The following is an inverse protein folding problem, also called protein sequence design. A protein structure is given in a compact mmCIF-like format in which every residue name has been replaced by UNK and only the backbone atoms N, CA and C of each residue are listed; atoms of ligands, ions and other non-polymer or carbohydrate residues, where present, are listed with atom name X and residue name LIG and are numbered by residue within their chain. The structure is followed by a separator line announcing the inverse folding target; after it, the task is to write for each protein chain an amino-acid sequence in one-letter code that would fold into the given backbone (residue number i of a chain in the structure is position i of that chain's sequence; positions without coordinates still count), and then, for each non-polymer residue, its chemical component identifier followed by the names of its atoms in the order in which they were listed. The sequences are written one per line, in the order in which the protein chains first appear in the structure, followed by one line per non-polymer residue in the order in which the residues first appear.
data_IF_445811921701
#
_entry.id   IF_445811921701
#
_cell.length_a   1.000
_cell.length_b   1.000
_cell.length_c   1.000
_cell.angle_alpha   90.00
_cell.angle_beta   90.00
_cell.angle_gamma   90.00
#
_symmetry.space_group_name_H-M   'P 1'
#
loop_
_entity.id
_entity.type
_entity.pdbx_description
1 polymer ?
#
# COMPACT_ATOMS: atom_id res chain seq x y z
N UNK A 1 17.30 0.35 3.70
CA UNK A 1 15.85 0.54 3.86
C UNK A 1 15.40 1.21 2.40
N UNK A 2 14.76 0.29 1.96
CA UNK A 2 14.17 1.18 0.73
C UNK A 2 12.77 1.72 1.10
N UNK A 3 12.49 2.86 0.30
CA UNK A 3 10.99 3.55 0.46
C UNK A 3 10.10 2.60 -0.92
N UNK A 4 9.11 2.01 -0.47
CA UNK A 4 8.14 1.80 -1.43
C UNK A 4 6.89 2.73 -1.45
N UNK A 5 6.65 3.26 -2.34
CA UNK A 5 5.13 4.60 -2.30
C UNK A 5 4.43 3.63 -3.04
N UNK A 6 3.02 3.30 -2.52
CA UNK A 6 1.93 2.47 -3.42
C UNK A 6 1.08 3.78 -4.00
N UNK A 7 0.63 3.42 -5.11
CA UNK A 7 0.11 4.90 -5.56
C UNK A 7 -1.90 4.35 -5.34
N UNK A 8 -2.12 4.93 -5.08
CA UNK A 8 -3.60 5.05 -4.56
C UNK A 8 -4.38 6.14 -5.47
N UNK A 9 -5.37 5.16 -6.19
CA UNK A 9 -5.77 5.73 -7.60
C UNK A 9 -7.66 5.26 -7.16
N UNK A 10 -8.54 6.28 -7.73
CA UNK A 10 -10.28 6.34 -7.80
C UNK A 10 -9.81 4.98 -8.79
N UNK A 11 -10.99 4.01 -8.72
CA UNK A 11 -11.18 2.71 -9.93
C UNK A 11 -10.12 1.31 -9.77
N UNK A 12 -9.07 1.43 -8.42
CA UNK A 12 -7.90 0.46 -8.03
C UNK A 12 -9.12 -0.35 -7.46
N UNK A 13 -8.91 -1.97 -7.61
CA UNK A 13 -9.20 -2.88 -7.27
C UNK A 13 -8.53 -2.88 -5.53
N UNK A 14 -9.25 -3.53 -4.94
CA UNK A 14 -9.08 -3.56 -3.16
C UNK A 14 -7.62 -4.31 -3.53
N UNK A 15 -7.66 -5.50 -3.82
CA UNK A 15 -6.84 -6.77 -3.67
C UNK A 15 -5.52 -6.24 -4.74
N UNK A 16 -5.62 -5.03 -5.79
CA UNK A 16 -4.36 -4.51 -6.24
C UNK A 16 -4.09 -3.64 -5.32
N UNK A 17 -4.45 -3.02 -4.77
CA UNK A 17 -4.35 -1.74 -3.74
C UNK A 17 -3.45 -2.18 -2.62
N UNK A 18 -4.15 -3.57 -1.96
CA UNK A 18 -3.39 -4.07 -0.97
C UNK A 18 -2.27 -5.02 -0.80
N UNK A 19 -2.24 -6.18 -2.31
CA UNK A 19 -0.84 -6.48 -2.31
C UNK A 19 0.22 -6.17 -2.16
N UNK A 20 0.80 -5.25 -2.93
CA UNK A 20 2.17 -4.88 -2.39
C UNK A 20 2.36 -3.90 -1.26
N UNK A 21 1.33 -3.50 -0.48
CA UNK A 21 1.23 -3.17 1.36
C UNK A 21 2.02 -4.84 1.47
N UNK A 22 0.79 -5.35 1.44
CA UNK A 22 1.20 -6.77 2.31
C UNK A 22 2.38 -7.64 2.16
N UNK A 23 2.99 -7.20 0.78
CA UNK A 23 4.07 -8.01 0.58
C UNK A 23 5.10 -7.24 0.57
N UNK A 24 5.58 -6.04 0.60
CA UNK A 24 6.89 -5.17 0.94
C UNK A 24 6.72 -4.88 2.04
N UNK A 25 5.54 -4.73 2.76
CA UNK A 25 5.13 -4.66 4.19
C UNK A 25 5.14 -5.52 5.77
N UNK A 26 5.20 -6.78 5.05
CA UNK A 26 5.78 -7.41 5.74
C UNK A 26 6.75 -8.14 5.56
N UNK A 27 7.86 -7.83 4.68
CA UNK A 27 9.25 -8.45 4.14
C UNK A 27 10.10 -8.13 5.47
N UNK A 28 10.64 -9.14 6.01
CA UNK A 28 11.58 -9.30 6.64
C UNK A 28 13.18 -9.62 6.38
N UNK A 29 13.71 -9.22 6.58
CA UNK A 29 15.45 -9.98 6.60
C UNK A 29 15.74 -10.93 7.61
N UNK A 30 16.64 -11.87 7.57
CA UNK A 30 16.48 -13.38 7.94
C UNK A 30 17.31 -12.41 9.84
N UNK A 31 18.32 -11.20 9.98
CA UNK A 31 17.83 -10.50 11.05
C UNK A 31 16.46 -9.92 12.12
N UNK A 32 15.12 -10.03 11.13
CA UNK A 32 14.08 -9.66 12.01
C UNK A 32 14.00 -7.92 11.35
N UNK A 33 14.90 -7.02 10.98
CA UNK A 33 14.45 -6.25 10.29
C UNK A 33 13.51 -6.01 9.09
N UNK A 34 12.82 -4.64 8.64
CA UNK A 34 12.10 -4.62 7.39
C UNK A 34 13.17 -3.62 6.65
N UNK A 35 13.06 -4.63 5.07
CA UNK A 35 13.57 -3.82 4.38
C UNK A 35 12.92 -3.04 3.48
N UNK A 36 11.70 -2.51 3.97
CA UNK A 36 11.11 -1.86 3.02
C UNK A 36 10.06 -0.89 4.19
N UNK A 37 10.45 0.16 3.65
CA UNK A 37 9.12 1.40 4.17
C UNK A 37 8.23 1.19 3.24
N UNK A 38 7.12 1.00 3.48
CA UNK A 38 5.53 1.61 2.60
C UNK A 38 4.54 2.53 2.55
N UNK A 39 4.86 3.24 1.91
CA UNK A 39 3.87 4.43 2.09
C UNK A 39 3.03 4.30 1.06
N UNK A 40 1.33 4.79 1.51
CA UNK A 40 0.22 4.96 0.59
C UNK A 40 0.21 6.04 0.22
N UNK A 41 -0.03 6.62 -0.91
CA UNK A 41 -0.46 7.79 -1.25
C UNK A 41 -1.19 8.02 -2.56
N UNK A 42 -2.22 9.27 -2.69
CA UNK A 42 -3.16 9.32 -3.59
C UNK A 42 -3.76 10.61 -3.42
N UNK A 43 -4.15 11.29 -4.55
CA UNK A 43 -4.71 12.42 -5.40
C UNK A 43 -5.58 13.02 -4.10
N UNK A 44 -6.35 12.00 -3.33
CA UNK A 44 -7.37 12.35 -1.92
C UNK A 44 -6.97 11.29 -1.00
N UNK A 45 -7.80 11.88 0.12
CA UNK A 45 -7.65 11.21 1.60
C UNK A 45 -8.90 10.07 0.98
N UNK A 46 -9.32 9.97 0.12
CA UNK A 46 -10.25 8.40 0.14
C UNK A 46 -10.68 7.94 -1.12
N UNK A 47 -9.92 6.58 -1.34
CA UNK A 47 -10.05 6.33 -2.89
C UNK A 47 -11.19 5.26 -2.71
N UNK A 48 -12.02 5.15 -4.14
CA UNK A 48 -13.05 4.17 -4.23
C UNK A 48 -12.36 3.04 -4.40
N UNK A 49 -12.54 2.22 -4.23
CA UNK A 49 -11.81 0.41 -4.92
C UNK A 49 -13.08 -0.19 -5.08
N UNK A 50 -14.64 0.14 -5.64
CA UNK A 50 -15.45 -0.43 -6.09
C UNK A 50 -16.51 -0.62 -5.36
N UNK A 51 -17.02 -1.76 -4.91
CA UNK A 51 -18.24 -1.51 -3.56
C UNK A 51 -17.77 -0.84 -2.25
N UNK A 52 -16.61 -0.40 -2.15
CA UNK A 52 -16.55 0.08 -0.49
C UNK A 52 -15.27 1.34 -1.34
N UNK A 53 -15.09 1.96 -0.64
CA UNK A 53 -14.32 2.46 -0.40
C UNK A 53 -13.09 2.93 0.70
N UNK A 54 -11.70 2.98 0.18
CA UNK A 54 -10.45 3.14 1.43
C UNK A 54 -10.20 4.50 1.64
N UNK A 55 -9.90 4.24 3.11
CA UNK A 55 -9.21 6.06 3.71
C UNK A 55 -7.59 5.65 4.00
N UNK A 56 -6.63 6.80 2.95
CA UNK A 56 -5.63 6.90 2.73
C UNK A 56 -5.06 7.72 3.45
N UNK A 57 -3.88 7.53 3.19
CA UNK A 57 -2.97 8.95 4.07
C UNK A 57 -2.60 10.31 3.46
#
# INVERSE_FOLDING_TARGET
MHTVVVLALDGVLAFNLSTPVEVFGRARLPDGRAPYRVRVCGPAGEVDAGVFSVRVP
#
